data_IF_868530647070
#
_entry.id   IF_868530647070
#
_cell.length_a   1.000
_cell.length_b   1.000
_cell.length_c   1.000
_cell.angle_alpha   90.00
_cell.angle_beta   90.00
_cell.angle_gamma   90.00
#
_symmetry.space_group_name_H-M   'P 1'
#
loop_
_entity.id
_entity.type
_entity.pdbx_description
1 polymer ?
#
# COMPACT_ATOMS: atom_id res chain seq x y z
N UNK A 1 -58.80 10.43 -50.68
CA UNK A 1 -58.42 10.91 -52.18
C UNK A 1 -56.50 10.38 -52.00
N UNK A 2 -56.48 9.26 -52.67
CA UNK A 2 -55.56 8.97 -53.70
C UNK A 2 -54.47 10.27 -53.92
N UNK A 3 -53.41 9.55 -54.16
CA UNK A 3 -52.70 9.86 -55.27
C UNK A 3 -51.36 8.63 -54.90
N UNK A 4 -51.33 7.78 -56.04
CA UNK A 4 -50.44 6.99 -56.30
C UNK A 4 -49.51 7.81 -57.44
N UNK A 5 -47.81 7.40 -57.12
CA UNK A 5 -47.03 7.06 -58.64
C UNK A 5 -45.60 6.78 -57.72
N UNK A 6 -44.92 5.64 -57.83
CA UNK A 6 -44.08 4.74 -59.10
C UNK A 6 -43.42 5.87 -59.54
N UNK A 7 -42.23 4.94 -59.86
CA UNK A 7 -41.59 4.84 -60.91
C UNK A 7 -39.62 5.29 -60.24
N UNK A 8 -38.29 4.94 -60.26
CA UNK A 8 -37.74 4.02 -61.47
C UNK A 8 -36.38 3.94 -60.94
N UNK A 9 -36.03 2.97 -60.99
CA UNK A 9 -34.78 2.25 -60.65
C UNK A 9 -33.34 3.20 -61.22
N UNK A 10 -32.55 3.62 -60.69
CA UNK A 10 -31.03 3.53 -60.78
C UNK A 10 -30.04 3.48 -60.15
N UNK A 11 -29.43 1.89 -60.55
CA UNK A 11 -28.54 1.34 -60.13
C UNK A 11 -27.16 2.58 -60.74
N UNK A 12 -26.21 2.71 -59.47
CA UNK A 12 -24.81 3.07 -59.51
C UNK A 12 -23.97 2.65 -58.42
N UNK A 13 -23.53 1.61 -59.06
CA UNK A 13 -22.26 1.09 -58.08
C UNK A 13 -20.99 2.08 -57.75
N UNK A 14 -20.74 2.57 -56.63
CA UNK A 14 -19.55 3.84 -56.34
C UNK A 14 -19.11 2.83 -55.47
N UNK A 15 -17.96 1.93 -55.66
CA UNK A 15 -16.90 1.25 -54.97
C UNK A 15 -16.48 2.37 -54.28
N UNK A 16 -16.28 2.59 -53.02
CA UNK A 16 -15.82 3.45 -52.11
C UNK A 16 -14.66 2.69 -51.17
N UNK A 17 -13.53 2.35 -51.45
CA UNK A 17 -12.49 2.31 -50.30
C UNK A 17 -12.50 2.82 -49.33
N UNK A 18 -13.23 2.50 -48.57
CA UNK A 18 -12.79 3.19 -46.62
C UNK A 18 -11.23 2.63 -46.36
N UNK A 19 -10.53 3.32 -46.08
CA UNK A 19 -9.57 2.98 -45.19
C UNK A 19 -9.77 2.18 -44.16
N UNK A 20 -9.41 1.00 -43.46
CA UNK A 20 -9.89 0.65 -42.28
C UNK A 20 -8.81 1.79 -41.35
N UNK A 21 -8.95 2.68 -40.99
CA UNK A 21 -8.22 3.01 -39.56
C UNK A 21 -8.22 1.79 -38.62
N UNK A 22 -7.39 1.15 -38.61
CA UNK A 22 -6.81 0.30 -37.15
C UNK A 22 -7.09 1.27 -36.09
N UNK A 23 -7.82 1.18 -35.03
CA UNK A 23 -7.57 1.92 -33.90
C UNK A 23 -6.45 0.98 -33.01
N UNK A 24 -5.47 0.62 -33.47
CA UNK A 24 -4.31 0.39 -32.28
C UNK A 24 -5.20 0.90 -30.81
N UNK A 25 -5.81 -0.22 -30.04
CA UNK A 25 -6.08 -0.25 -28.49
C UNK A 25 -4.65 -0.30 -27.87
N UNK A 26 -4.02 0.94 -27.89
CA UNK A 26 -3.25 0.80 -26.84
C UNK A 26 -3.60 0.23 -25.72
N UNK A 27 -3.43 -1.18 -25.30
CA UNK A 27 -3.49 -1.73 -23.91
C UNK A 27 -2.23 -1.54 -23.06
N UNK A 28 -2.88 -0.44 -21.89
CA UNK A 28 -1.57 0.15 -20.79
C UNK A 28 -1.91 -1.14 -20.20
N UNK A 29 -1.18 -2.53 -20.74
CA UNK A 29 -0.60 -3.27 -19.60
C UNK A 29 -0.03 -2.08 -18.41
N UNK A 30 -0.75 -2.27 -17.26
CA UNK A 30 -0.18 -2.40 -16.05
C UNK A 30 0.57 -2.83 -15.75
N UNK A 31 1.84 -3.27 -16.23
CA UNK A 31 2.34 -4.32 -15.49
C UNK A 31 2.53 -3.69 -13.88
N UNK A 32 1.40 -4.42 -12.90
CA UNK A 32 1.60 -4.69 -11.82
C UNK A 32 3.35 -4.99 -11.42
N UNK A 33 4.62 -4.54 -11.18
CA UNK A 33 5.48 -4.53 -10.59
C UNK A 33 5.37 -6.20 -9.97
N UNK A 34 5.63 -7.25 -10.64
CA UNK A 34 6.27 -8.33 -10.39
C UNK A 34 6.80 -8.24 -8.57
N UNK A 35 6.42 -9.36 -7.56
CA UNK A 35 7.24 -8.58 -6.46
C UNK A 35 8.57 -8.97 -6.28
N UNK A 36 9.26 -7.88 -6.06
CA UNK A 36 10.76 -8.37 -6.32
C UNK A 36 10.66 -9.11 -5.28
N UNK A 37 11.84 -10.09 -5.27
CA UNK A 37 12.11 -11.48 -4.76
C UNK A 37 13.50 -10.83 -3.73
N UNK A 38 13.16 -11.28 -2.57
CA UNK A 38 13.68 -10.93 -1.37
C UNK A 38 14.98 -11.28 -1.66
N UNK A 39 16.27 -9.87 -1.17
CA UNK A 39 17.86 -10.43 -1.55
C UNK A 39 17.96 -11.44 -0.83
N UNK A 40 18.97 -11.92 -0.81
CA UNK A 40 19.61 -12.97 -0.10
C UNK A 40 20.44 -12.21 1.74
N UNK A 41 20.11 -12.98 2.61
CA UNK A 41 20.62 -12.32 4.35
C UNK A 41 21.45 -11.40 3.87
N UNK A 42 23.00 -12.06 3.08
CA UNK A 42 24.20 -11.07 3.03
C UNK A 42 24.04 -9.78 1.72
N UNK A 43 22.91 -9.28 1.30
CA UNK A 43 22.56 -8.20 0.27
C UNK A 43 21.42 -7.31 0.59
N UNK A 44 20.82 -7.71 2.17
CA UNK A 44 19.75 -6.70 2.49
C UNK A 44 20.29 -4.94 2.45
N UNK A 45 19.66 -4.62 1.98
CA UNK A 45 19.78 -3.12 1.91
C UNK A 45 19.89 -2.56 3.49
N UNK A 46 21.06 -1.42 3.31
CA UNK A 46 20.76 -0.75 4.23
C UNK A 46 19.58 0.51 4.52
N UNK A 47 18.94 0.77 5.85
CA UNK A 47 17.72 1.44 5.45
C UNK A 47 18.65 3.23 5.97
N UNK A 48 18.35 4.12 5.20
CA UNK A 48 17.94 5.80 6.17
C UNK A 48 17.33 5.66 7.10
N UNK A 49 17.91 6.78 7.59
CA UNK A 49 17.43 6.99 9.03
C UNK A 49 15.74 7.57 9.57
N UNK A 50 15.09 8.30 8.15
CA UNK A 50 13.66 8.30 8.43
C UNK A 50 13.30 7.25 7.73
N UNK A 51 13.45 6.06 7.43
CA UNK A 51 13.14 4.78 7.01
C UNK A 51 13.37 3.90 8.47
N UNK A 52 14.34 3.61 9.16
CA UNK A 52 14.48 3.12 10.24
C UNK A 52 13.39 3.88 11.40
N UNK A 53 13.52 4.89 11.45
CA UNK A 53 12.42 5.80 13.02
C UNK A 53 10.74 5.38 12.27
N UNK A 54 10.58 5.64 10.70
CA UNK A 54 9.01 5.21 10.50
C UNK A 54 8.91 3.99 10.89
N UNK A 55 9.34 2.61 10.55
CA UNK A 55 9.67 1.72 10.65
C UNK A 55 9.05 1.10 12.17
N UNK A 56 10.22 1.83 12.99
CA UNK A 56 10.07 1.49 14.24
C UNK A 56 8.57 2.51 14.70
N UNK A 57 8.15 3.18 14.50
CA UNK A 57 6.97 3.53 14.78
C UNK A 57 5.89 2.56 14.83
N UNK A 58 5.83 2.14 13.38
CA UNK A 58 4.98 1.76 12.81
C UNK A 58 4.68 0.55 13.78
N UNK A 59 6.23 -0.27 13.90
CA UNK A 59 6.28 -1.71 14.43
C UNK A 59 5.33 -1.79 15.94
N UNK A 60 5.89 -0.53 16.43
CA UNK A 60 5.35 -0.21 18.01
C UNK A 60 3.97 -0.17 17.89
N UNK A 61 3.56 0.30 17.18
CA UNK A 61 1.95 0.47 17.14
C UNK A 61 1.04 -0.49 16.53
N UNK A 62 1.65 -1.42 15.70
CA UNK A 62 1.20 -2.92 15.41
C UNK A 62 1.36 -3.81 16.86
N UNK A 63 2.42 -4.21 16.99
CA UNK A 63 2.56 -4.49 18.25
C UNK A 63 1.51 -4.32 19.51
N UNK A 64 1.32 -2.85 19.64
CA UNK A 64 0.26 -2.40 20.57
C UNK A 64 -1.41 -2.95 20.03
N UNK A 65 -2.02 -3.12 18.91
CA UNK A 65 -2.64 -3.56 18.48
C UNK A 65 -3.34 -5.38 18.68
N UNK A 66 -2.13 -6.17 19.42
CA UNK A 66 -1.96 -7.18 20.20
C UNK A 66 -3.42 -7.33 20.74
N UNK A 67 -3.47 -6.44 21.79
CA UNK A 67 -3.97 -6.40 22.91
C UNK A 67 -5.30 -5.85 22.38
N UNK A 68 -5.58 -5.23 21.14
CA UNK A 68 -6.72 -5.44 20.54
C UNK A 68 -7.73 -6.67 19.78
N UNK A 69 -6.92 -7.66 19.15
CA UNK A 69 -6.89 -8.86 19.12
C UNK A 69 -7.46 -9.57 20.46
N UNK A 70 -6.56 -9.71 21.52
CA UNK A 70 -6.77 -10.12 22.96
C UNK A 70 -8.23 -9.78 23.67
N UNK A 71 -8.74 -8.69 23.20
CA UNK A 71 -9.77 -8.16 23.83
C UNK A 71 -9.90 -7.20 24.46
N UNK A 72 -8.34 -6.86 25.15
CA UNK A 72 -8.00 -5.98 26.18
C UNK A 72 -7.42 -4.46 25.43
N UNK A 73 -7.87 -4.37 24.81
CA UNK A 73 -7.92 -2.89 23.90
C UNK A 73 -9.42 -2.09 23.14
N UNK A 74 -9.74 -0.73 23.90
CA UNK A 74 -11.47 -1.27 22.97
C UNK A 74 -10.80 -0.33 21.49
N UNK A 75 -11.95 -0.19 21.05
CA UNK A 75 -11.81 0.00 19.35
C UNK A 75 -11.95 1.38 19.32
N UNK A 76 -11.92 2.57 20.14
CA UNK A 76 -11.59 3.50 19.80
C UNK A 76 -9.42 3.89 20.09
N UNK A 77 -8.85 3.17 21.14
CA UNK A 77 -8.02 2.79 21.11
C UNK A 77 -7.30 2.15 19.81
N UNK A 78 -7.88 1.12 19.20
CA UNK A 78 -7.16 0.65 18.04
C UNK A 78 -7.13 1.29 16.89
N UNK A 79 -8.27 1.97 17.22
CA UNK A 79 -8.09 2.97 15.71
C UNK A 79 -7.45 4.52 15.84
N UNK A 80 -6.90 4.61 17.12
CA UNK A 80 -5.37 5.86 17.55
C UNK A 80 -4.42 5.03 16.96
N UNK A 81 -4.38 3.79 17.32
CA UNK A 81 -3.30 2.86 17.01
C UNK A 81 -2.91 2.57 15.33
N UNK A 82 -3.90 2.46 14.69
CA UNK A 82 -4.26 2.30 13.33
C UNK A 82 -3.73 3.77 12.69
N UNK A 83 -3.93 4.70 13.16
CA UNK A 83 -3.90 5.76 12.94
C UNK A 83 -2.44 6.45 12.92
N UNK A 84 -1.67 6.29 13.83
CA UNK A 84 -0.27 6.29 14.16
C UNK A 84 0.64 5.29 13.13
N UNK A 85 0.05 4.01 12.99
CA UNK A 85 0.70 3.28 11.20
C UNK A 85 0.35 4.33 10.50
N UNK A 86 -0.51 4.72 10.33
CA UNK A 86 -0.63 6.14 8.72
C UNK A 86 0.06 6.97 9.02
N UNK A 87 0.90 7.43 10.19
CA UNK A 87 1.34 8.80 10.15
C UNK A 87 2.59 8.31 10.08
N UNK A 88 3.24 7.10 10.69
CA UNK A 88 4.50 6.36 10.30
C UNK A 88 4.79 6.12 8.36
N UNK A 89 3.41 5.74 8.00
CA UNK A 89 3.74 5.06 6.64
C UNK A 89 4.33 6.52 6.00
N UNK A 90 3.08 7.79 6.10
CA UNK A 90 2.97 9.25 5.68
C UNK A 90 4.25 9.54 5.69
N UNK A 91 4.70 9.83 6.87
CA UNK A 91 6.28 10.49 7.21
C UNK A 91 7.25 9.79 6.05
N UNK A 92 7.40 8.18 6.35
CA UNK A 92 8.51 7.34 5.15
C UNK A 92 8.20 7.69 3.59
N UNK A 93 6.70 8.13 3.31
CA UNK A 93 7.35 8.72 2.29
C UNK A 93 7.56 9.97 1.85
N UNK A 94 7.41 10.95 3.01
CA UNK A 94 7.68 12.00 2.55
C UNK A 94 9.22 12.43 2.96
N UNK A 95 10.19 11.10 3.55
CA UNK A 95 11.52 11.60 3.81
C UNK A 95 12.26 10.86 3.50
N UNK A 96 11.85 9.40 2.91
CA UNK A 96 12.73 8.75 2.97
C UNK A 96 13.49 9.37 1.43
N UNK A 97 14.79 8.34 1.12
CA UNK A 97 15.86 8.76 -0.09
C UNK A 97 16.54 7.46 -0.17
N UNK A 98 15.68 6.67 -1.04
CA UNK A 98 16.09 5.35 -1.33
C UNK A 98 16.42 5.03 -2.58
N UNK A 99 17.25 3.77 -3.29
CA UNK A 99 17.77 3.84 -4.65
C UNK A 99 16.13 3.36 -5.48
N UNK A 100 16.03 2.72 -6.76
CA UNK A 100 15.10 2.77 -6.91
C UNK A 100 14.80 0.77 -6.68
N UNK A 101 15.45 0.34 -6.56
CA UNK A 101 15.46 -1.05 -6.15
C UNK A 101 14.97 -1.24 -4.09
N UNK A 102 15.33 -0.59 -3.28
CA UNK A 102 15.03 -0.76 -2.17
C UNK A 102 13.52 0.19 -2.03
N UNK A 103 13.65 1.05 -2.67
CA UNK A 103 12.23 1.87 -2.96
C UNK A 103 11.18 1.03 -3.33
N UNK A 104 11.18 0.16 -4.04
CA UNK A 104 10.20 -0.60 -4.56
C UNK A 104 10.07 -1.55 -3.93
N UNK A 105 11.08 -2.25 -2.93
CA UNK A 105 10.89 -3.18 -1.92
C UNK A 105 9.86 -2.43 -0.89
N UNK A 106 10.33 -1.71 -0.17
CA UNK A 106 9.54 -0.86 0.49
C UNK A 106 7.88 -0.17 0.19
N UNK A 107 7.77 -0.24 -0.92
CA UNK A 107 6.03 0.04 -1.13
C UNK A 107 6.02 -0.92 -1.27
N UNK A 108 6.14 -2.41 -1.48
CA UNK A 108 5.67 -3.60 -1.46
C UNK A 108 5.07 -4.24 -0.07
N UNK A 109 5.92 -3.27 0.87
CA UNK A 109 5.42 -3.46 2.53
C UNK A 109 4.66 -2.23 2.89
N UNK A 110 4.67 -0.93 2.53
CA UNK A 110 4.26 0.06 3.28
C UNK A 110 2.37 0.16 2.76
N UNK A 111 2.39 -0.34 1.73
CA UNK A 111 0.90 -0.01 0.46
C UNK A 111 -0.17 -1.25 1.36
N UNK A 112 0.46 -2.44 1.59
CA UNK A 112 -0.23 -3.06 2.17
C UNK A 112 -0.77 -3.34 3.68
N UNK A 113 0.42 -2.79 4.54
CA UNK A 113 0.45 -2.12 5.74
C UNK A 113 -0.39 -0.72 5.95
N UNK A 114 -0.33 -0.04 4.86
CA UNK A 114 -1.43 1.40 5.11
C UNK A 114 -2.76 0.56 4.84
N UNK A 115 -3.23 -0.11 3.91
CA UNK A 115 -4.55 -0.40 3.75
C UNK A 115 -5.06 -1.59 4.74
N UNK A 116 -4.53 -1.90 5.37
CA UNK A 116 -4.31 -2.39 6.67
C UNK A 116 -4.94 -1.69 7.53
N UNK A 117 -4.27 -0.82 8.06
CA UNK A 117 -4.50 0.25 8.88
C UNK A 117 -5.69 1.14 8.76
N UNK A 118 -5.91 1.13 7.27
CA UNK A 118 -7.13 2.31 6.71
C UNK A 118 -8.51 1.28 7.47
N UNK A 119 -8.25 -0.08 6.45
CA UNK A 119 -9.41 -0.94 7.11
C UNK A 119 -9.77 -1.16 8.56
N UNK A 120 -9.05 -1.11 9.35
CA UNK A 120 -9.39 -0.82 10.74
C UNK A 120 -9.84 -0.03 10.87
N UNK A 121 -9.67 1.07 11.09
CA UNK A 121 -9.94 2.87 11.66
C UNK A 121 -11.47 2.39 10.35
N UNK A 122 -11.82 2.41 9.28
CA UNK A 122 -13.38 2.07 8.90
C UNK A 122 -14.07 1.23 9.29
N UNK A 123 -13.97 0.50 9.83
CA UNK A 123 -14.55 -0.92 10.75
C UNK A 123 -13.64 -1.42 11.38
N UNK A 124 -13.83 -0.60 13.08
CA UNK A 124 -12.84 -1.35 13.99
C UNK A 124 -13.10 -2.70 13.92
N UNK A 125 -14.32 -3.92 13.87
CA UNK A 125 -14.77 -4.56 13.88
C UNK A 125 -13.89 -5.54 13.19
N UNK A 126 -13.50 -5.36 11.96
CA UNK A 126 -12.36 -6.03 11.19
C UNK A 126 -10.98 -6.16 11.64
N UNK A 127 -11.19 -6.98 13.09
CA UNK A 127 -9.49 -7.25 13.83
C UNK A 127 -9.00 -8.56 13.18
N UNK A 128 -9.51 -8.64 11.76
CA UNK A 128 -8.38 -9.79 11.08
C UNK A 128 -7.40 -8.60 10.66
N UNK A 129 -7.69 -7.21 10.30
CA UNK A 129 -6.52 -5.95 9.92
C UNK A 129 -5.52 -5.78 10.49
N UNK A 130 -5.63 -6.16 11.96
CA UNK A 130 -4.26 -6.18 12.76
C UNK A 130 -3.31 -7.37 12.25
N UNK A 131 -3.78 -8.40 12.14
CA UNK A 131 -2.71 -9.85 11.60
C UNK A 131 -2.20 -9.40 9.89
N UNK A 132 -3.44 -8.56 9.11
CA UNK A 132 -3.01 -8.30 7.92
C UNK A 132 -1.45 -7.21 8.05
N UNK A 133 -1.75 -5.94 8.76
CA UNK A 133 -0.84 -5.04 9.22
C UNK A 133 0.56 -5.76 9.53
N UNK A 134 0.48 -6.75 10.92
CA UNK A 134 1.48 -7.59 11.11
C UNK A 134 2.33 -8.41 10.03
N UNK A 135 1.42 -9.32 9.07
CA UNK A 135 1.87 -9.94 8.02
C UNK A 135 2.53 -8.80 7.14
N UNK A 136 2.30 -8.03 6.63
CA UNK A 136 2.63 -6.64 5.68
C UNK A 136 4.21 -6.39 6.53
N UNK A 137 4.30 -5.81 7.69
CA UNK A 137 5.58 -5.62 8.49
C UNK A 137 6.68 -6.68 8.66
N UNK A 138 5.96 -8.20 8.81
CA UNK A 138 6.75 -9.11 9.03
C UNK A 138 7.90 -8.71 8.04
N UNK A 139 7.79 -8.53 6.43
CA UNK A 139 8.80 -8.52 5.65
C UNK A 139 9.89 -7.58 5.73
N UNK A 140 9.40 -6.52 6.25
CA UNK A 140 10.63 -5.53 6.50
C UNK A 140 12.42 -6.15 6.69
N UNK A 141 12.62 -7.21 7.64
CA UNK A 141 13.85 -7.52 7.50
C UNK A 141 14.18 -8.85 6.42
N UNK A 142 13.27 -8.88 5.92
CA UNK A 142 13.67 -9.75 4.62
C UNK A 142 14.43 -8.72 3.52
N UNK A 143 14.03 -7.61 3.74
CA UNK A 143 14.43 -6.87 2.61
C UNK A 143 15.79 -5.71 3.32
N UNK A 144 15.74 -4.88 4.09
CA UNK A 144 16.50 -4.21 5.01
C UNK A 144 17.12 -4.79 5.91
N UNK A 145 18.59 -4.41 6.07
CA UNK A 145 19.18 -4.58 7.54
C UNK A 145 19.33 -3.72 8.62
N UNK A 146 18.22 -3.88 8.80
CA UNK A 146 18.04 -2.36 9.97
C UNK A 146 18.41 -3.30 11.74
N UNK A 147 19.84 -2.47 12.23
CA UNK A 147 19.89 -2.94 13.90
C UNK A 147 19.32 -2.63 14.86
N UNK A 148 18.27 -1.36 14.70
CA UNK A 148 17.23 -1.28 15.08
C UNK A 148 15.85 -1.80 14.81
N UNK A 149 15.80 -3.05 14.24
CA UNK A 149 14.18 -3.25 14.13
C UNK A 149 14.12 -4.37 15.25
N UNK A 150 14.95 -5.03 16.04
CA UNK A 150 14.53 -6.18 17.27
C UNK A 150 14.68 -5.52 18.12
N UNK A 151 15.20 -4.17 18.55
CA UNK A 151 14.71 -3.57 19.75
C UNK A 151 13.74 -3.29 20.07
N UNK A 152 13.17 -3.60 21.84
CA UNK A 152 12.00 -3.04 22.20
C UNK A 152 12.37 -1.21 22.35
N UNK A 153 10.92 -0.96 21.99
CA UNK A 153 10.83 0.57 22.40
C UNK A 153 11.57 0.49 23.64
N UNK A 154 11.90 2.25 22.93
CA UNK A 154 12.89 2.92 24.40
C UNK A 154 11.66 3.23 25.19
N UNK A 155 11.41 2.33 26.67
CA UNK A 155 10.60 2.69 27.72
C UNK A 155 11.19 4.51 28.21
N UNK A 156 10.48 5.13 27.53
CA UNK A 156 10.21 6.45 28.46
C UNK A 156 9.82 6.28 29.89
N UNK A 157 11.17 6.60 30.67
CA UNK A 157 11.14 6.65 32.24
C UNK A 157 10.46 8.03 32.58
N UNK A 158 9.60 7.86 32.46
CA UNK A 158 8.80 9.78 33.16
C UNK A 158 9.21 9.88 34.71
N UNK A 159 10.64 10.27 35.08
CA UNK A 159 10.62 10.89 35.75
C UNK A 159 9.72 11.45 36.40
N UNK A 160 8.65 10.51 37.51
CA UNK A 160 8.44 11.61 38.41
C UNK A 160 9.14 12.27 39.65
N UNK A 161 9.18 13.32 39.05
CA UNK A 161 9.69 14.50 39.86
C UNK A 161 8.39 14.68 41.45
N UNK A 162 8.84 13.64 42.60
CA UNK A 162 8.11 13.88 43.67
C UNK A 162 8.20 15.31 44.18
N UNK A 163 7.46 16.18 44.65
CA UNK A 163 7.97 17.08 45.56
C UNK A 163 8.29 16.97 46.67
#
# INVERSE_FOLDING_TARGET
MKYKHAVAAVLLSAFLLAPLAQAVAQEHHHHAAAPTAAPAAAQRWAPDAPLSEGMRRAHVAVDELRHYEMGHMSAPMAVDRATSVEEAVTYMFAHCKLAAEPDAALHGILVPLLSAAQALKADPKKVSAVADMRAAIAHYPQYFNDPGWDQPAPVEHVMHDEP
#
